data_IF_121799082592
#
_entry.id   IF_121799082592
#
_cell.length_a   1.000
_cell.length_b   1.000
_cell.length_c   1.000
_cell.angle_alpha   90.00
_cell.angle_beta   90.00
_cell.angle_gamma   90.00
#
_symmetry.space_group_name_H-M   'P 1'
#
loop_
_entity.id
_entity.type
_entity.pdbx_description
1 polymer ?
#
# COMPACT_ATOMS: atom_id res chain seq x y z
N UNK A 1 -16.21 18.12 -9.68
CA UNK A 1 -16.83 17.12 -9.89
C UNK A 1 -16.21 16.05 -8.93
N UNK A 2 -17.38 15.48 -8.08
CA UNK A 2 -17.60 14.42 -6.73
C UNK A 2 -16.75 13.13 -8.00
N UNK A 3 -16.60 13.17 -8.83
CA UNK A 3 -16.31 11.61 -9.73
C UNK A 3 -15.00 11.80 -9.79
N UNK A 4 -14.22 12.94 -10.35
CA UNK A 4 -12.69 13.52 -9.89
C UNK A 4 -12.21 12.80 -8.75
N UNK A 5 -12.78 13.03 -7.75
CA UNK A 5 -11.87 12.91 -6.06
C UNK A 5 -12.47 11.29 -5.99
N UNK A 6 -13.19 10.54 -6.49
CA UNK A 6 -13.56 8.98 -6.17
C UNK A 6 -12.55 8.89 -7.26
N UNK A 7 -12.43 8.79 -8.29
CA UNK A 7 -10.99 8.33 -9.21
C UNK A 7 -10.42 8.24 -8.72
N UNK A 8 -9.48 9.58 -8.13
CA UNK A 8 -8.05 9.85 -7.38
C UNK A 8 -8.14 8.81 -6.24
N UNK A 9 -9.04 9.16 -5.38
CA UNK A 9 -8.92 8.09 -3.95
C UNK A 9 -8.71 6.27 -4.52
N UNK A 10 -9.83 5.59 -5.86
CA UNK A 10 -9.45 4.42 -6.14
C UNK A 10 -7.89 4.86 -6.77
N UNK A 11 -7.50 5.41 -7.70
CA UNK A 11 -6.83 4.72 -8.28
C UNK A 11 -5.42 4.59 -7.10
N UNK A 12 -5.73 5.79 -6.61
CA UNK A 12 -4.18 5.49 -5.56
C UNK A 12 -4.44 3.97 -4.45
N UNK A 13 -5.83 4.15 -3.77
CA UNK A 13 -5.77 2.24 -3.47
C UNK A 13 -5.29 1.70 -4.26
N UNK A 14 -5.56 1.60 -5.46
CA UNK A 14 -5.11 0.15 -6.15
C UNK A 14 -3.37 0.59 -6.21
N UNK A 15 -3.32 1.63 -6.16
CA UNK A 15 -1.79 1.91 -6.44
C UNK A 15 -0.80 1.34 -5.17
N UNK A 16 -1.48 1.94 -4.06
CA UNK A 16 -1.11 1.60 -2.09
C UNK A 16 -1.17 -0.01 -2.35
N UNK A 17 -2.09 -0.66 -2.71
CA UNK A 17 -2.56 -2.44 -2.63
C UNK A 17 -1.44 -3.17 -3.60
N UNK A 18 -0.96 -2.69 -4.90
CA UNK A 18 0.38 -3.04 -5.68
C UNK A 18 1.63 -2.74 -4.36
N UNK A 19 1.75 -1.93 -3.93
CA UNK A 19 2.97 -1.37 -3.35
C UNK A 19 3.22 -2.30 -1.85
N UNK A 20 1.93 -2.68 -1.61
CA UNK A 20 2.30 -3.47 -0.43
C UNK A 20 2.69 -4.56 -0.35
N UNK A 21 1.92 -5.31 -2.00
CA UNK A 21 2.28 -6.63 -2.41
C UNK A 21 3.67 -6.62 -2.79
N UNK A 22 3.95 -5.90 -3.61
CA UNK A 22 5.60 -5.66 -3.96
C UNK A 22 6.47 -6.14 -2.51
N UNK A 23 6.42 -4.63 -1.62
CA UNK A 23 7.01 -4.66 -0.57
C UNK A 23 7.43 -6.00 0.28
N UNK A 24 6.17 -6.75 0.59
CA UNK A 24 5.46 -8.15 0.95
C UNK A 24 6.62 -9.27 0.08
N UNK A 25 6.60 -9.25 -1.02
CA UNK A 25 7.51 -10.22 -1.91
C UNK A 25 9.04 -9.88 -1.68
N UNK A 26 9.71 -8.83 -2.31
CA UNK A 26 10.81 -8.10 -1.76
C UNK A 26 10.70 -9.00 -0.06
N UNK A 27 10.53 -8.55 1.08
CA UNK A 27 10.86 -8.94 2.66
C UNK A 27 11.01 -10.74 1.89
N UNK A 28 10.27 -11.52 1.24
CA UNK A 28 9.97 -12.71 1.24
C UNK A 28 11.52 -13.21 0.83
N UNK A 29 12.05 -12.61 0.34
CA UNK A 29 13.46 -12.89 -1.37
C UNK A 29 14.60 -12.74 -1.08
N UNK A 30 14.27 -11.06 0.27
CA UNK A 30 15.75 -10.57 0.83
C UNK A 30 16.16 -11.42 1.97
N UNK A 31 17.64 -12.22 1.83
CA UNK A 31 18.14 -12.96 2.99
C UNK A 31 18.65 -11.92 4.16
N UNK A 32 18.94 -10.19 3.82
CA UNK A 32 19.08 -9.76 4.86
C UNK A 32 18.14 -9.00 5.41
N UNK A 33 18.32 -9.83 6.90
CA UNK A 33 17.14 -9.60 8.30
C UNK A 33 16.49 -7.68 8.30
N UNK A 34 17.51 -6.75 7.95
CA UNK A 34 17.60 -5.49 8.17
C UNK A 34 16.50 -5.03 7.04
N UNK A 35 17.23 -5.22 5.74
CA UNK A 35 16.02 -4.73 4.86
C UNK A 35 14.85 -5.45 4.64
N UNK A 36 14.67 -7.18 5.04
CA UNK A 36 13.67 -7.18 5.13
C UNK A 36 12.72 -7.07 5.43
N UNK A 37 13.16 -6.31 7.08
CA UNK A 37 12.00 -5.71 8.13
C UNK A 37 11.59 -4.64 7.77
N UNK A 38 12.94 -4.11 6.93
CA UNK A 38 12.47 -2.80 6.68
C UNK A 38 11.43 -2.11 5.66
N UNK A 39 11.23 -3.59 4.54
CA UNK A 39 9.72 -3.17 3.67
C UNK A 39 8.52 -4.28 4.20
N UNK A 40 8.74 -5.07 5.22
CA UNK A 40 7.86 -5.16 6.12
C UNK A 40 7.19 -4.25 7.18
N UNK A 41 7.80 -3.08 7.13
CA UNK A 41 7.15 -1.85 7.92
C UNK A 41 6.68 -1.42 6.88
N UNK A 42 7.13 -0.88 5.61
CA UNK A 42 6.99 -0.22 4.61
C UNK A 42 5.37 -0.73 4.47
N UNK A 43 5.42 -2.01 4.07
CA UNK A 43 3.82 -2.72 3.49
C UNK A 43 2.91 -2.09 4.79
N UNK A 44 3.48 -2.05 5.95
CA UNK A 44 2.27 -2.09 7.62
C UNK A 44 1.81 -0.53 7.13
N UNK A 45 2.73 0.44 6.98
CA UNK A 45 2.62 1.88 6.57
C UNK A 45 1.05 2.30 5.47
N UNK A 46 1.31 1.44 4.69
CA UNK A 46 1.05 1.74 3.45
C UNK A 46 -0.58 1.01 3.59
N UNK A 47 -0.24 -0.40 4.51
CA UNK A 47 -1.64 -0.81 4.66
C UNK A 47 -2.59 0.16 5.30
N UNK A 48 -2.07 1.24 6.20
CA UNK A 48 -2.68 2.36 6.64
C UNK A 48 -3.36 2.90 6.12
N UNK A 49 -2.66 3.58 4.96
CA UNK A 49 -3.09 4.23 4.06
C UNK A 49 -3.70 3.93 3.22
N UNK A 50 -4.04 1.99 2.69
CA UNK A 50 -4.93 1.73 2.14
C UNK A 50 -6.81 1.93 3.16
N UNK A 51 -6.34 1.85 4.26
CA UNK A 51 -7.26 1.20 5.42
C UNK A 51 -8.43 3.06 4.98
N UNK A 52 -7.27 3.94 5.05
CA UNK A 52 -7.92 5.41 4.96
C UNK A 52 -8.20 5.79 3.96
N UNK A 53 -7.81 4.94 2.37
CA UNK A 53 -8.38 5.38 1.52
C UNK A 53 -9.56 4.69 1.44
N UNK A 54 -9.49 3.22 1.56
CA UNK A 54 -11.04 2.64 1.77
C UNK A 54 -12.50 3.33 2.16
N UNK A 55 -11.85 3.84 3.58
CA UNK A 55 -13.01 5.04 4.36
C UNK A 55 -13.86 6.04 3.49
N UNK A 56 -12.89 5.97 2.35
CA UNK A 56 -13.47 7.60 1.60
C UNK A 56 -14.48 6.72 0.51
N UNK A 57 -14.27 5.52 0.61
CA UNK A 57 -15.19 5.10 -0.65
C UNK A 57 -16.22 4.07 -0.37
N UNK A 58 -17.67 4.55 -0.36
CA UNK A 58 -18.82 3.90 -0.42
C UNK A 58 -19.04 2.54 -0.79
#
# INVERSE_FOLDING_TARGET
>A
MEHTADFHVKKALLDTQERIRDYMNYADIIPDKAISDCFRAFAEVEGKHAQTLQGFLK
#
